data_IF_642220051489
#
_entry.id   IF_642220051489
#
_cell.length_a   1.000
_cell.length_b   1.000
_cell.length_c   1.000
_cell.angle_alpha   90.00
_cell.angle_beta   90.00
_cell.angle_gamma   90.00
#
_symmetry.space_group_name_H-M   'P 1'
#
loop_
_entity.id
_entity.type
_entity.pdbx_description
1 polymer ?
#
# COMPACT_ATOMS: atom_id res chain seq x y z
N UNK A 1 9.76 12.56 10.79
CA UNK A 1 8.09 12.16 10.90
C UNK A 1 7.30 13.10 11.35
N UNK A 2 7.81 13.51 12.25
CA UNK A 2 7.13 15.04 12.73
C UNK A 2 6.08 15.82 11.43
N UNK A 3 7.01 15.70 10.63
CA UNK A 3 7.08 16.93 9.60
C UNK A 3 5.08 16.29 8.70
N UNK A 4 5.29 14.67 9.02
CA UNK A 4 4.37 14.30 8.09
C UNK A 4 3.06 14.11 8.55
N UNK A 5 2.79 14.76 10.18
CA UNK A 5 1.67 15.25 10.97
C UNK A 5 1.55 16.53 11.06
N UNK A 6 2.37 17.42 10.75
CA UNK A 6 2.62 18.99 11.11
C UNK A 6 1.46 19.78 9.95
N UNK A 7 0.36 19.76 10.72
CA UNK A 7 -1.17 20.65 10.35
C UNK A 7 -1.00 21.53 10.12
N UNK A 8 0.01 22.17 11.25
CA UNK A 8 -0.16 23.79 10.59
C UNK A 8 0.74 24.39 9.45
N UNK A 9 1.30 23.18 9.08
CA UNK A 9 2.40 23.49 7.46
C UNK A 9 3.17 24.67 7.57
N UNK A 10 4.06 24.66 8.88
CA UNK A 10 4.56 25.29 8.83
C UNK A 10 6.18 24.80 8.69
N UNK A 11 7.09 26.06 7.18
CA UNK A 11 7.77 25.09 7.02
C UNK A 11 8.74 24.15 7.49
N UNK A 12 9.39 23.00 7.19
CA UNK A 12 10.61 22.15 7.68
C UNK A 12 11.50 21.79 6.58
N UNK A 13 12.76 22.17 6.75
CA UNK A 13 13.46 22.18 5.51
C UNK A 13 14.79 21.33 6.26
N UNK A 14 14.72 20.36 4.74
CA UNK A 14 15.85 19.20 4.76
C UNK A 14 16.49 19.69 3.83
N UNK A 15 17.81 19.55 3.90
CA UNK A 15 19.06 20.33 2.62
C UNK A 15 18.62 21.40 2.06
N UNK A 16 18.25 22.20 3.11
CA UNK A 16 17.53 23.79 2.83
C UNK A 16 16.26 23.84 1.99
N UNK A 17 15.82 22.65 1.55
CA UNK A 17 13.76 22.48 1.26
C UNK A 17 13.24 22.71 1.81
N UNK A 18 12.21 22.84 1.25
CA UNK A 18 10.80 22.57 2.39
C UNK A 18 10.08 22.01 1.86
N UNK A 19 9.81 20.72 2.86
CA UNK A 19 9.15 19.31 2.49
C UNK A 19 7.83 19.38 3.15
N UNK A 20 7.15 20.40 3.26
CA UNK A 20 5.93 20.41 3.44
C UNK A 20 5.02 20.04 2.41
N UNK A 21 5.40 20.95 1.25
CA UNK A 21 4.74 20.74 -0.12
C UNK A 21 4.58 19.15 -0.79
N UNK A 22 5.24 18.37 -0.26
CA UNK A 22 5.64 17.09 -0.95
C UNK A 22 4.64 16.52 -0.05
N UNK A 23 4.75 16.12 1.35
CA UNK A 23 3.97 16.25 2.09
C UNK A 23 2.94 15.55 1.98
N UNK A 24 1.93 17.62 1.74
CA UNK A 24 0.92 17.29 1.50
C UNK A 24 -0.04 16.98 -0.03
N UNK A 25 1.22 16.79 -1.12
CA UNK A 25 0.85 16.23 -2.59
C UNK A 25 0.72 14.78 -1.88
N UNK A 26 1.34 14.05 -1.43
CA UNK A 26 1.10 12.46 -1.24
C UNK A 26 -0.09 12.60 -0.19
N UNK A 27 -0.39 13.00 0.82
CA UNK A 27 -1.67 12.82 1.30
C UNK A 27 -3.18 13.09 0.91
N UNK A 28 -2.93 14.52 -0.21
CA UNK A 28 -4.38 14.65 -1.21
C UNK A 28 -4.18 13.49 -2.50
N UNK A 29 -3.16 13.04 -2.56
CA UNK A 29 -3.08 11.78 -3.42
C UNK A 29 -3.73 10.75 -2.88
N UNK A 30 -3.26 10.51 -1.79
CA UNK A 30 -4.01 8.89 -1.02
C UNK A 30 -5.33 9.15 -0.60
N UNK A 31 -5.49 10.39 -0.54
CA UNK A 31 -7.47 10.79 -0.35
C UNK A 31 -8.18 10.47 -1.28
N UNK A 32 -7.32 10.38 -2.85
CA UNK A 32 -8.04 10.77 -3.65
C UNK A 32 -8.16 9.16 -3.95
N UNK A 33 -7.07 8.30 -4.13
CA UNK A 33 -7.12 6.96 -4.40
C UNK A 33 -7.93 6.01 -3.01
N UNK A 34 -8.16 6.65 -1.86
CA UNK A 34 -9.03 5.59 -0.86
C UNK A 34 -10.66 6.47 -1.38
N UNK A 35 -10.93 7.38 -1.69
CA UNK A 35 -12.22 7.71 -1.99
C UNK A 35 -12.61 7.10 -3.01
N UNK A 36 -11.43 6.62 -4.32
CA UNK A 36 -11.88 5.74 -5.42
C UNK A 36 -12.19 4.50 -4.91
N UNK A 37 -11.56 4.34 -4.08
CA UNK A 37 -12.02 2.36 -3.73
C UNK A 37 -12.80 2.13 -2.63
N UNK A 38 -13.15 3.51 -1.80
CA UNK A 38 -14.13 3.34 -0.99
C UNK A 38 -15.80 3.71 -1.08
N UNK A 39 -15.70 4.47 -2.73
CA UNK A 39 -17.10 4.64 -3.28
C UNK A 39 -17.19 3.48 -4.13
N UNK A 40 -16.54 2.96 -4.42
CA UNK A 40 -16.60 1.39 -5.25
C UNK A 40 -16.31 2.03 -6.94
N UNK A 41 -15.86 3.26 -7.20
CA UNK A 41 -15.48 3.83 -8.60
C UNK A 41 -13.88 2.83 -8.29
N UNK A 42 -13.19 2.83 -8.14
CA UNK A 42 -12.32 1.44 -8.27
C UNK A 42 -12.57 0.39 -9.01
N UNK A 43 -12.39 -0.17 -9.80
CA UNK A 43 -13.13 -1.74 -10.34
C UNK A 43 -11.46 -2.63 -10.45
N UNK A 44 -11.71 -4.10 -9.93
CA UNK A 44 -10.97 -4.94 -10.65
C UNK A 44 -10.80 -5.61 -12.25
N UNK A 45 -10.28 -6.13 -12.55
CA UNK A 45 -9.64 -6.51 -13.46
C UNK A 45 -11.54 -7.00 -14.28
N UNK A 46 -12.01 -7.23 -13.50
CA UNK A 46 -13.45 -8.13 -14.07
C UNK A 46 -14.61 -6.66 -13.71
N UNK A 47 -14.16 -5.07 -13.52
CA UNK A 47 -15.31 -4.29 -13.49
C UNK A 47 -15.99 -4.52 -11.92
N UNK A 48 -15.82 -5.43 -11.19
CA UNK A 48 -16.39 -5.77 -9.49
C UNK A 48 -15.62 -4.38 -8.62
N UNK A 49 -16.43 -3.74 -7.46
CA UNK A 49 -15.61 -3.25 -6.88
C UNK A 49 -15.14 -3.58 -5.62
N UNK A 50 -13.83 -3.06 -5.07
CA UNK A 50 -13.31 -3.96 -4.35
C UNK A 50 -13.43 -3.97 -2.49
N UNK A 51 -13.56 -5.14 -2.73
CA UNK A 51 -14.02 -5.62 -1.11
C UNK A 51 -12.87 -6.21 -0.33
N UNK A 52 -11.73 -6.44 -0.50
CA UNK A 52 -10.36 -6.63 0.80
C UNK A 52 -9.34 -6.20 -0.16
N UNK A 53 -8.97 -5.66 1.09
CA UNK A 53 -7.31 -4.98 0.67
C UNK A 53 -6.17 -5.66 1.66
N UNK A 54 -4.99 -5.87 1.42
CA UNK A 54 -3.95 -6.85 1.36
C UNK A 54 -2.61 -6.15 1.95
N UNK A 55 -2.29 -6.01 2.74
CA UNK A 55 -1.34 -4.89 3.36
C UNK A 55 -0.22 -6.28 2.88
N UNK A 56 1.01 -6.41 2.08
CA UNK A 56 1.87 -6.69 2.05
C UNK A 56 3.38 -6.14 2.91
N UNK A 57 3.87 -6.35 3.77
CA UNK A 57 4.91 -5.29 4.18
C UNK A 57 5.08 -6.13 5.60
N UNK A 58 6.79 -5.95 6.37
CA UNK A 58 7.22 -6.33 7.17
C UNK A 58 7.70 -5.06 8.26
N UNK A 59 7.78 -5.92 9.50
CA UNK A 59 8.35 -4.33 10.62
C UNK A 59 7.25 -3.40 10.56
N UNK A 60 8.86 -2.19 9.88
CA UNK A 60 7.43 -1.04 9.97
C UNK A 60 6.54 -0.16 9.43
N UNK A 61 6.51 -1.08 8.07
CA UNK A 61 5.30 -1.02 6.85
C UNK A 61 4.24 -2.08 6.78
N UNK A 62 3.64 -3.15 8.26
CA UNK A 62 3.47 -3.90 9.17
C UNK A 62 2.70 -2.95 9.99
N UNK A 63 3.81 -3.34 11.15
CA UNK A 63 3.11 -3.04 12.82
C UNK A 63 2.07 -1.77 12.99
N UNK A 64 2.58 -1.04 12.65
CA UNK A 64 1.76 0.69 12.62
C UNK A 64 0.07 0.26 11.96
N UNK A 65 0.03 -0.01 10.17
CA UNK A 65 -1.17 0.17 9.71
C UNK A 65 -1.95 -1.20 10.30
N UNK A 66 -0.67 -2.01 10.90
CA UNK A 66 -1.97 -3.42 11.49
C UNK A 66 -2.56 -2.63 12.88
N UNK A 67 -1.62 -1.89 13.84
CA UNK A 67 -1.98 -1.64 15.26
C UNK A 67 -3.56 -0.67 15.12
N UNK A 68 -3.20 0.28 13.82
CA UNK A 68 -4.39 1.71 13.95
C UNK A 68 -5.60 0.91 13.59
N UNK A 69 -5.30 0.01 12.35
CA UNK A 69 -6.61 -0.80 12.12
C UNK A 69 -7.25 -1.14 12.84
N UNK A 70 -6.77 -2.15 14.17
CA UNK A 70 -7.47 -2.88 14.85
C UNK A 70 -7.91 -1.68 16.07
N UNK A 71 -7.39 -1.02 16.28
CA UNK A 71 -7.38 -0.14 17.37
C UNK A 71 -8.69 0.80 16.52
N UNK A 72 -8.70 1.29 15.38
CA UNK A 72 -9.98 1.76 15.23
C UNK A 72 -11.05 1.04 14.28
N UNK A 73 -11.18 -0.23 14.31
CA UNK A 73 -12.21 -1.02 14.10
C UNK A 73 -13.66 -0.16 13.94
N UNK A 74 -14.33 0.38 15.32
CA UNK A 74 -15.48 1.23 14.90
C UNK A 74 -15.38 1.87 14.40
N UNK A 75 -14.58 2.65 13.55
CA UNK A 75 -14.66 3.46 12.45
C UNK A 75 -14.40 3.24 11.31
N UNK A 76 -14.65 1.54 11.31
CA UNK A 76 -14.27 1.02 9.89
C UNK A 76 -14.96 1.52 9.03
N UNK A 77 -15.16 0.81 7.37
CA UNK A 77 -15.86 1.27 6.21
C UNK A 77 -16.37 -0.13 6.00
N UNK A 78 -17.08 -1.17 4.67
CA UNK A 78 -16.76 -2.27 4.34
C UNK A 78 -16.16 -3.35 4.31
N UNK A 79 -15.20 -2.72 3.95
CA UNK A 79 -13.71 -3.31 3.43
C UNK A 79 -13.13 -3.95 4.25
N UNK A 80 -12.72 -5.13 3.73
CA UNK A 80 -11.88 -6.28 4.67
C UNK A 80 -10.45 -6.08 4.79
N UNK A 81 -9.82 -5.88 5.77
CA UNK A 81 -8.27 -5.59 5.91
C UNK A 81 -7.11 -6.93 6.23
N UNK A 82 -6.52 -7.01 5.61
CA UNK A 82 -5.64 -8.44 6.06
C UNK A 82 -4.48 -7.64 5.53
N UNK A 83 -3.28 -8.58 6.76
CA UNK A 83 -2.04 -7.79 6.71
C UNK A 83 -1.13 -9.46 6.59
N UNK A 84 -0.01 -9.20 5.94
CA UNK A 84 0.97 -10.21 5.45
C UNK A 84 2.13 -9.68 5.27
N UNK A 85 3.14 -10.48 6.41
CA UNK A 85 4.46 -10.06 6.79
C UNK A 85 5.27 -10.98 7.03
N UNK A 86 5.10 -12.34 7.15
CA UNK A 86 5.60 -12.85 7.66
C UNK A 86 6.42 -14.01 6.38
N UNK A 87 7.10 -14.14 5.61
CA UNK A 87 7.89 -14.81 4.53
C UNK A 87 7.58 -16.55 4.87
N UNK A 88 7.16 -17.35 5.81
CA UNK A 88 6.56 -18.15 5.77
C UNK A 88 5.54 -18.19 5.07
N UNK A 89 4.96 -19.08 3.62
CA UNK A 89 4.56 -19.10 2.79
C UNK A 89 3.04 -19.26 3.34
N UNK A 90 3.14 -19.81 4.23
CA UNK A 90 1.21 -19.88 4.68
C UNK A 90 0.94 -19.00 5.11
N UNK A 91 1.58 -17.57 5.77
CA UNK A 91 1.02 -16.99 5.91
C UNK A 91 -0.10 -16.13 4.53
N UNK A 92 0.77 -16.00 3.32
CA UNK A 92 -0.03 -15.31 2.17
C UNK A 92 -0.81 -16.67 1.76
N UNK A 93 -0.62 -17.67 1.83
CA UNK A 93 -1.04 -18.52 1.51
C UNK A 93 -2.81 -18.90 2.11
N UNK A 94 -2.45 -18.69 3.87
CA UNK A 94 -4.02 -18.61 4.26
C UNK A 94 -4.83 -17.27 4.24
N UNK A 95 -3.93 -16.30 3.87
CA UNK A 95 -4.93 -14.72 3.16
C UNK A 95 -5.48 -15.01 1.94
N UNK A 96 -5.11 -15.33 1.08
CA UNK A 96 -5.22 -15.74 -0.32
C UNK A 96 -5.95 -17.01 -0.10
N UNK A 97 -6.65 -17.66 0.61
CA UNK A 97 -8.12 -18.71 0.67
C UNK A 97 -9.62 -17.83 1.26
N UNK A 98 -9.16 -16.21 1.58
CA UNK A 98 -10.26 -15.87 2.36
C UNK A 98 -10.47 -14.69 1.53
N UNK A 99 -9.80 -14.57 0.24
CA UNK A 99 -9.71 -12.94 -0.46
C UNK A 99 -10.32 -13.79 -1.94
N UNK A 100 -10.89 -12.86 -3.00
CA UNK A 100 -11.65 -13.33 -4.57
C UNK A 100 -10.33 -11.92 -5.31
N UNK A 101 -9.75 -13.26 -6.65
CA UNK A 101 -9.24 -11.99 -7.48
C UNK A 101 -9.25 -11.42 -7.83
N UNK A 102 -10.94 -11.25 -8.16
CA UNK A 102 -11.73 -9.89 -8.64
C UNK A 102 -11.81 -8.90 -7.80
N UNK A 103 -11.93 -8.82 -6.52
CA UNK A 103 -12.07 -8.03 -5.74
C UNK A 103 -10.83 -7.54 -4.65
N UNK A 104 -10.03 -8.11 -4.85
CA UNK A 104 -8.58 -7.77 -3.57
C UNK A 104 -8.02 -6.76 -4.60
N UNK A 105 -7.67 -5.69 -3.37
CA UNK A 105 -6.48 -4.90 -3.82
C UNK A 105 -5.03 -5.26 -2.90
N UNK A 106 -3.79 -5.80 -3.28
CA UNK A 106 -3.07 -5.88 -2.79
C UNK A 106 -1.87 -3.84 -2.33
N UNK A 107 -1.34 -3.91 -1.75
CA UNK A 107 -0.65 -2.94 -1.50
C UNK A 107 0.89 -3.46 -0.69
N UNK A 108 1.76 -3.00 -1.58
CA UNK A 108 3.10 -3.60 -2.00
C UNK A 108 3.68 -2.45 -0.67
N UNK A 109 4.23 -3.00 0.53
CA UNK A 109 4.42 -1.55 1.42
C UNK A 109 6.11 -2.01 1.65
N UNK A 110 7.50 -1.55 0.68
CA UNK A 110 8.73 -2.05 1.21
C UNK A 110 9.42 0.02 0.84
N UNK A 111 10.33 0.35 1.24
CA UNK A 111 10.54 1.61 1.00
C UNK A 111 11.48 1.22 0.07
N UNK A 112 12.23 0.54 -0.18
CA UNK A 112 13.15 -0.12 -1.71
C UNK A 112 12.65 -0.77 -2.40
N UNK A 113 11.84 -1.12 -2.68
CA UNK A 113 11.16 -2.43 -2.85
C UNK A 113 11.76 -3.48 -3.11
N UNK A 114 12.71 -3.75 -2.41
CA UNK A 114 13.66 -4.87 -2.56
C UNK A 114 13.66 -5.84 -1.33
N UNK A 115 12.81 -5.54 -0.59
CA UNK A 115 12.87 -6.83 1.13
C UNK A 115 12.29 -7.47 0.22
N UNK A 116 13.30 -8.85 0.88
CA UNK A 116 13.05 -10.12 -0.07
C UNK A 116 11.68 -10.67 0.91
N UNK A 117 11.45 -10.51 2.38
CA UNK A 117 10.04 -10.94 2.25
C UNK A 117 9.05 -10.04 2.22
N UNK A 118 8.79 -9.20 1.54
CA UNK A 118 8.21 -8.24 1.59
C UNK A 118 7.86 -8.40 -0.47
N UNK A 119 8.65 -8.61 -1.30
CA UNK A 119 8.78 -8.98 -2.59
C UNK A 119 8.64 -10.32 -2.85
N UNK A 120 9.05 -11.36 -1.80
CA UNK A 120 8.70 -13.14 -2.17
C UNK A 120 6.95 -13.19 -1.65
N UNK A 121 6.40 -12.11 -0.76
CA UNK A 121 4.89 -12.51 -0.89
C UNK A 121 4.34 -11.70 -1.89
N UNK A 122 4.87 -10.56 -2.19
CA UNK A 122 4.16 -9.95 -3.49
C UNK A 122 3.96 -10.59 -4.73
N UNK A 123 5.58 -10.87 -4.95
CA UNK A 123 5.46 -12.34 -6.30
C UNK A 123 4.36 -13.22 -6.02
N UNK A 124 4.53 -14.01 -5.09
CA UNK A 124 3.37 -14.53 -4.33
C UNK A 124 2.12 -14.50 -4.98
N UNK A 125 1.47 -12.96 -4.75
CA UNK A 125 -0.09 -12.73 -4.49
C UNK A 125 -0.17 -12.16 -6.08
N UNK A 126 1.20 -11.67 -7.10
CA UNK A 126 0.81 -11.03 -8.35
C UNK A 126 1.22 -12.92 -9.12
N UNK A 127 1.59 -13.83 -9.06
CA UNK A 127 1.23 -15.08 -9.40
C UNK A 127 0.02 -15.61 -9.35
N UNK A 128 -0.44 -15.67 -7.79
CA UNK A 128 -1.83 -15.70 -7.46
C UNK A 128 -3.09 -15.35 -8.45
N UNK A 129 -2.87 -14.05 -8.41
CA UNK A 129 -3.75 -12.94 -9.67
C UNK A 129 -3.95 -13.56 -10.58
N UNK A 130 -2.60 -13.39 -11.59
CA UNK A 130 -2.34 -14.03 -12.92
C UNK A 130 -2.95 -15.20 -13.29
N UNK A 131 -2.94 -16.43 -12.44
CA UNK A 131 -3.45 -17.18 -12.61
C UNK A 131 -4.92 -17.51 -13.13
N UNK A 132 -5.93 -16.48 -12.21
CA UNK A 132 -6.95 -16.43 -12.48
C UNK A 132 -7.26 -15.43 -13.06
N UNK A 133 -6.63 -14.43 -13.34
CA UNK A 133 -7.25 -13.13 -14.50
C UNK A 133 -6.72 -13.48 -15.91
N UNK A 134 -5.60 -14.22 -15.66
CA UNK A 134 -4.97 -14.39 -16.90
C UNK A 134 -4.71 -13.57 -18.01
N UNK A 135 -4.35 -12.28 -17.54
CA UNK A 135 -3.91 -11.19 -18.45
C UNK A 135 -3.22 -10.30 -17.56
N UNK A 136 -2.04 -9.57 -17.73
CA UNK A 136 -1.03 -8.92 -16.86
C UNK A 136 -1.31 -7.20 -16.65
N UNK A 137 -2.26 -7.02 -17.92
CA UNK A 137 -2.65 -5.46 -17.46
C UNK A 137 -3.84 -5.71 -15.95
N UNK A 138 -4.53 -6.80 -15.60
CA UNK A 138 -4.92 -6.94 -14.12
C UNK A 138 -3.97 -6.27 -12.91
N UNK A 139 -2.30 -6.17 -13.32
CA UNK A 139 -1.75 -6.39 -12.29
C UNK A 139 -2.20 -4.46 -11.75
N UNK A 140 -1.84 -3.69 -12.74
CA UNK A 140 -2.41 -2.44 -12.57
C UNK A 140 -3.91 -2.14 -11.95
N UNK A 141 -4.38 -2.56 -11.42
CA UNK A 141 -5.56 -2.22 -11.15
C UNK A 141 -6.07 -3.15 -9.69
N UNK A 142 -4.96 -3.99 -9.68
CA UNK A 142 -5.02 -5.03 -7.95
C UNK A 142 -3.87 -4.48 -7.56
N UNK A 143 -2.90 -3.91 -7.71
CA UNK A 143 -1.70 -3.60 -6.95
C UNK A 143 -1.15 -2.20 -6.56
N UNK A 144 -0.96 -1.57 -5.63
CA UNK A 144 -0.38 -0.50 -5.22
C UNK A 144 0.95 -0.34 -4.66
N UNK A 145 1.84 0.31 -4.57
CA UNK A 145 2.90 0.29 -4.20
C UNK A 145 2.97 1.53 -2.94
N UNK A 146 4.07 1.37 -2.01
CA UNK A 146 4.14 2.30 -1.01
C UNK A 146 5.90 2.11 -0.49
N UNK A 147 6.53 3.34 -1.94
CA UNK A 147 7.88 2.78 -2.35
C UNK A 147 8.68 4.47 -2.65
N UNK A 148 9.74 4.21 -2.70
CA UNK A 148 10.79 5.32 -3.16
C UNK A 148 10.91 4.77 -5.09
N UNK A 149 10.73 3.69 -5.16
CA UNK A 149 11.81 2.59 -6.16
C UNK A 149 10.73 2.65 -7.26
N UNK A 150 10.34 3.81 -7.59
CA UNK A 150 9.53 3.75 -8.93
C UNK A 150 9.85 2.90 -10.16
N UNK A 151 11.52 2.63 -10.80
CA UNK A 151 11.69 1.83 -11.59
C UNK A 151 11.44 0.30 -10.94
N UNK A 152 11.41 -0.17 -9.75
CA UNK A 152 11.49 -1.83 -9.60
C UNK A 152 9.70 -1.49 -9.23
N UNK A 153 8.97 -0.62 -8.87
CA UNK A 153 7.57 -0.80 -8.75
C UNK A 153 7.28 -0.83 -10.55
N UNK A 154 7.03 -0.08 -11.41
CA UNK A 154 7.16 -0.03 -12.86
C UNK A 154 7.32 -1.45 -13.19
N UNK A 155 8.82 -2.41 -13.08
CA UNK A 155 9.10 -3.56 -14.02
C UNK A 155 7.95 -4.65 -12.58
N UNK A 156 7.74 -4.07 -11.79
CA UNK A 156 6.84 -5.43 -10.67
C UNK A 156 5.28 -5.19 -12.32
N UNK A 157 4.61 -3.74 -12.29
CA UNK A 157 3.65 -3.88 -13.35
C UNK A 157 2.70 -3.00 -12.77
N UNK A 158 3.11 -2.71 -11.56
CA UNK A 158 2.32 -1.56 -11.07
C UNK A 158 2.28 0.01 -11.82
N UNK A 159 0.92 0.65 -12.27
CA UNK A 159 1.17 1.91 -12.60
C UNK A 159 1.89 2.70 -11.85
N UNK A 160 3.08 3.54 -11.60
CA UNK A 160 3.38 4.76 -11.42
C UNK A 160 2.96 5.45 -10.49
N UNK A 161 1.16 5.64 -11.52
CA UNK A 161 0.26 6.36 -10.68
C UNK A 161 -0.31 5.98 -9.34
N UNK A 162 -0.01 4.49 -9.43
CA UNK A 162 -0.84 3.86 -8.07
C UNK A 162 0.74 3.59 -7.20
N UNK A 163 1.82 4.47 -7.37
CA UNK A 163 2.53 4.56 -6.35
C UNK A 163 2.87 5.90 -5.18
N UNK A 164 2.80 5.31 -4.00
CA UNK A 164 2.88 6.58 -2.67
C UNK A 164 3.93 6.63 -2.13
N UNK A 165 4.85 7.58 -2.70
CA UNK A 165 5.75 7.98 -2.06
C UNK A 165 6.43 8.60 -0.63
N UNK A 166 7.24 8.06 0.13
CA UNK A 166 7.36 8.45 1.44
C UNK A 166 9.04 8.86 1.68
N UNK A 167 9.88 9.43 2.48
CA UNK A 167 11.10 9.82 2.34
C UNK A 167 12.17 9.35 3.15
N UNK A 168 13.82 9.12 3.00
CA UNK A 168 14.89 8.65 3.91
C UNK A 168 14.62 9.06 5.13
N UNK A 169 14.39 10.20 5.33
CA UNK A 169 13.94 10.98 6.16
C UNK A 169 12.91 10.20 7.36
N UNK A 170 12.31 9.45 6.90
CA UNK A 170 11.15 8.77 7.77
C UNK A 170 11.44 7.15 7.59
N UNK A 171 11.91 7.15 9.46
CA UNK A 171 12.54 5.96 9.83
C UNK A 171 11.00 5.20 9.58
N UNK A 172 11.18 3.53 9.26
CA UNK A 172 10.69 2.31 9.52
C UNK A 172 9.60 2.45 10.76
N UNK A 173 9.81 2.38 11.57
CA UNK A 173 9.20 2.19 12.98
C UNK A 173 8.02 4.09 13.12
N UNK A 174 8.40 4.33 12.70
CA UNK A 174 7.59 5.96 12.56
C UNK A 174 6.85 6.28 11.36
N UNK A 175 6.52 5.42 10.53
CA UNK A 175 6.41 5.44 8.95
C UNK A 175 4.77 5.38 8.82
N UNK A 176 3.96 5.06 10.24
CA UNK A 176 2.57 5.11 10.26
C UNK A 176 1.89 6.23 9.22
N UNK A 177 2.34 7.27 9.85
CA UNK A 177 1.83 8.91 9.24
C UNK A 177 2.34 9.02 7.67
N UNK A 178 3.18 8.30 6.79
CA UNK A 178 3.43 8.30 5.60
C UNK A 178 2.45 7.93 4.81
N UNK A 179 2.73 7.45 3.21
CA UNK A 179 2.17 6.65 2.67
C UNK A 179 1.87 5.76 3.05
N UNK A 180 3.13 4.85 4.30
CA UNK A 180 2.84 3.97 4.62
C UNK A 180 1.54 3.24 5.56
N UNK A 181 0.42 4.22 6.01
CA UNK A 181 -0.60 4.20 6.70
C UNK A 181 -1.68 4.31 5.58
N UNK A 182 -1.83 4.18 4.50
CA UNK A 182 -2.15 3.93 3.28
C UNK A 182 -3.55 2.89 3.85
#
# INVERSE_FOLDING_TARGET
HTALRNRTNTPVLVDGKDVMPEVNAVLAKMKDFCQRIISGEWKGYTGKAITDVVNIGIGGSDLGPYMVTEALRPYKNHLNMHFVSNVDGTHIAETLKKVNPETTLFLVASKTFTTQETMTNAQSARDWLLKAAKDESAVAKHFAALSTNAKDVEKFGIDTNNMFEFWDWVGGRYSLWSAIGL
#
